data_IF_135110183296
#
_entry.id   IF_135110183296
#
_cell.length_a   1.000
_cell.length_b   1.000
_cell.length_c   1.000
_cell.angle_alpha   90.00
_cell.angle_beta   90.00
_cell.angle_gamma   90.00
#
_symmetry.space_group_name_H-M   'P 1'
#
loop_
_entity.id
_entity.type
_entity.pdbx_description
1 polymer ?
#
# COMPACT_ATOMS: atom_id res chain seq x y z
N UNK A 1 -2.11 4.50 29.65
CA UNK A 1 -2.24 4.31 27.97
C UNK A 1 -1.87 4.93 27.28
N UNK A 2 -0.33 4.06 26.61
CA UNK A 2 0.25 4.88 25.71
C UNK A 2 -0.60 5.21 24.34
N UNK A 3 -0.34 6.23 23.68
CA UNK A 3 -1.29 6.68 22.06
C UNK A 3 -1.02 5.19 21.50
N UNK A 4 -1.78 4.99 20.60
CA UNK A 4 -1.39 3.76 19.28
C UNK A 4 -0.64 4.06 18.46
N UNK A 5 0.15 3.51 17.92
CA UNK A 5 1.29 3.87 17.01
C UNK A 5 0.69 4.51 15.71
N UNK A 6 1.34 5.54 15.15
CA UNK A 6 0.98 6.30 14.56
C UNK A 6 2.04 6.38 13.38
N UNK A 7 1.95 6.37 12.05
CA UNK A 7 2.67 6.06 10.97
C UNK A 7 2.43 7.64 9.70
N UNK A 8 3.51 8.43 10.06
CA UNK A 8 2.46 9.72 9.06
C UNK A 8 3.45 9.42 7.15
N UNK A 9 2.67 9.40 6.73
CA UNK A 9 3.26 8.86 4.97
C UNK A 9 2.73 9.87 4.19
N UNK A 10 4.01 10.50 3.66
CA UNK A 10 4.49 11.76 2.86
C UNK A 10 4.81 11.21 1.70
N UNK A 11 4.56 11.59 0.70
CA UNK A 11 4.80 11.58 -1.30
C UNK A 11 6.05 12.52 -1.02
N UNK A 12 7.15 12.09 -1.44
CA UNK A 12 8.27 13.31 -2.17
C UNK A 12 8.08 13.78 -3.08
N UNK A 13 9.10 14.99 -3.36
CA UNK A 13 8.82 15.63 -4.29
C UNK A 13 8.66 14.86 -5.96
N UNK A 14 7.86 15.21 -6.83
CA UNK A 14 7.45 14.86 -7.81
C UNK A 14 6.43 13.41 -7.78
N UNK A 15 6.07 13.05 -6.40
CA UNK A 15 5.23 12.47 -5.83
C UNK A 15 5.39 10.57 -6.46
N UNK A 16 6.78 10.52 -6.74
CA UNK A 16 6.97 9.06 -6.85
C UNK A 16 7.45 8.25 -5.83
N UNK A 17 8.23 8.62 -4.84
CA UNK A 17 8.35 7.83 -3.80
C UNK A 17 7.87 8.17 -2.49
N UNK A 18 7.44 7.21 -1.31
CA UNK A 18 7.16 7.25 -0.41
C UNK A 18 8.04 7.97 0.92
N UNK A 19 7.96 8.76 2.01
CA UNK A 19 8.79 8.90 3.30
C UNK A 19 7.67 8.14 4.63
N UNK A 20 8.08 7.62 5.41
CA UNK A 20 6.93 6.82 6.63
C UNK A 20 7.90 7.40 7.80
N UNK A 21 7.46 8.69 8.46
CA UNK A 21 7.85 8.37 9.86
C UNK A 21 7.13 7.80 10.65
N UNK A 22 7.46 7.46 12.03
CA UNK A 22 6.81 7.03 12.90
C UNK A 22 7.66 6.10 13.97
N UNK A 23 7.16 5.01 14.65
CA UNK A 23 8.00 4.41 15.29
C UNK A 23 9.74 3.51 14.99
N UNK A 24 9.29 3.09 13.17
CA UNK A 24 10.21 2.92 12.15
C UNK A 24 10.08 3.54 11.38
N UNK A 25 11.38 4.22 10.85
CA UNK A 25 11.34 5.20 9.58
C UNK A 25 11.66 4.52 8.55
N UNK A 26 10.65 4.81 7.11
CA UNK A 26 10.97 4.17 6.18
C UNK A 26 11.35 4.96 4.51
N UNK A 27 11.63 4.56 3.65
CA UNK A 27 11.73 4.80 2.86
C UNK A 27 11.14 4.04 1.21
N UNK A 28 10.01 4.65 0.84
CA UNK A 28 9.38 3.56 -0.42
C UNK A 28 9.81 3.82 -1.42
N UNK A 29 11.09 3.12 -2.19
CA UNK A 29 11.02 3.77 -3.64
C UNK A 29 10.23 2.95 -4.42
N UNK A 30 9.72 4.09 -5.45
CA UNK A 30 8.31 3.33 -6.05
C UNK A 30 8.65 3.37 -7.67
N UNK A 31 8.82 2.07 -8.32
CA UNK A 31 9.59 1.57 -9.58
C UNK A 31 8.59 2.14 -10.34
N UNK A 32 8.38 2.33 -11.60
CA UNK A 32 7.65 2.06 -12.13
C UNK A 32 8.14 1.47 -13.80
N UNK A 33 7.43 0.68 -14.08
CA UNK A 33 7.91 -0.74 -15.14
C UNK A 33 8.90 -0.91 -15.85
N UNK A 34 9.86 -1.78 -14.79
CA UNK A 34 11.42 -2.12 -15.18
C UNK A 34 11.30 -3.09 -14.80
N UNK A 35 11.38 -3.89 -15.87
CA UNK A 35 10.98 -5.32 -15.81
C UNK A 35 12.58 -5.86 -14.94
N UNK A 36 11.87 -6.96 -14.37
CA UNK A 36 12.73 -7.24 -13.33
C UNK A 36 13.51 -6.67 -11.89
N UNK A 37 12.35 -5.34 -11.86
CA UNK A 37 12.38 -4.88 -10.47
C UNK A 37 11.45 -5.08 -9.81
N UNK A 38 10.94 -4.60 -8.40
CA UNK A 38 9.98 -5.08 -7.74
C UNK A 38 9.30 -3.42 -7.61
N UNK A 39 8.02 -3.20 -7.68
CA UNK A 39 7.41 -2.51 -8.00
C UNK A 39 7.37 -1.08 -6.60
N UNK A 40 7.31 -1.63 -5.87
CA UNK A 40 8.00 -0.92 -4.55
C UNK A 40 9.01 -1.71 -3.82
N UNK A 41 10.03 -1.19 -3.11
CA UNK A 41 11.14 -1.41 -2.07
C UNK A 41 10.91 -0.38 -1.14
N UNK A 42 10.92 -1.04 0.13
CA UNK A 42 11.19 -0.60 1.16
C UNK A 42 12.18 -0.83 1.91
N UNK A 43 12.75 0.66 2.72
CA UNK A 43 14.23 0.55 2.92
C UNK A 43 14.13 1.21 4.37
N UNK A 44 15.00 0.60 5.22
CA UNK A 44 15.24 1.20 6.69
C UNK A 44 15.51 2.65 6.71
N UNK A 45 14.78 3.77 7.32
CA UNK A 45 15.36 4.97 7.30
C UNK A 45 15.43 5.69 6.21
N UNK A 46 16.30 5.45 5.20
CA UNK A 46 16.99 6.41 3.94
C UNK A 46 16.97 5.44 2.74
N UNK A 47 17.08 6.05 1.88
CA UNK A 47 16.80 4.82 -0.16
C UNK A 47 18.08 3.90 0.28
N UNK A 48 19.61 4.41 1.11
CA UNK A 48 20.56 3.42 1.14
C UNK A 48 20.41 2.75 2.07
N UNK A 49 19.73 2.66 2.72
CA UNK A 49 19.01 1.64 4.13
C UNK A 49 19.06 0.21 3.65
N UNK A 50 18.94 -0.79 4.42
CA UNK A 50 18.49 -2.29 4.19
C UNK A 50 17.22 -2.29 3.49
N UNK A 51 17.13 -3.17 2.47
CA UNK A 51 15.72 -3.52 1.84
C UNK A 51 15.08 -4.13 3.26
N UNK A 52 13.73 -3.75 3.44
CA UNK A 52 12.73 -4.74 4.49
C UNK A 52 11.95 -5.39 4.01
N UNK A 53 11.02 -4.90 2.76
CA UNK A 53 9.97 -5.57 2.25
C UNK A 53 10.26 -4.98 0.60
N UNK A 54 9.33 -5.65 0.10
CA UNK A 54 9.27 -5.69 -1.03
C UNK A 54 7.50 -5.61 -1.82
N UNK A 55 7.42 -5.50 -2.87
CA UNK A 55 5.94 -5.50 -3.02
C UNK A 55 5.83 -5.54 -4.92
N UNK A 56 4.98 -6.50 -5.50
CA UNK A 56 4.80 -6.99 -6.87
C UNK A 56 3.62 -6.69 -7.76
N UNK A 57 3.41 -6.17 -8.33
CA UNK A 57 2.03 -6.23 -9.15
C UNK A 57 1.86 -7.42 -10.29
N UNK A 58 1.37 -8.50 -10.04
CA UNK A 58 1.41 -9.40 -10.79
C UNK A 58 0.32 -8.70 -12.66
N UNK A 59 1.01 -8.76 -13.44
CA UNK A 59 0.73 -8.46 -14.83
C UNK A 59 -0.70 -9.43 -14.73
N UNK A 60 -1.58 -8.87 -15.41
CA UNK A 60 -3.21 -10.06 -15.79
C UNK A 60 -3.56 -10.42 -14.52
N UNK A 61 -3.30 -10.34 -13.34
CA UNK A 61 -3.78 -10.60 -12.14
C UNK A 61 -3.97 -9.31 -11.21
N UNK A 62 -5.42 -10.02 -10.30
CA UNK A 62 -5.40 -8.47 -9.28
C UNK A 62 -5.12 -8.61 -8.01
N UNK A 63 -3.76 -10.16 -7.82
CA UNK A 63 -3.51 -10.13 -6.50
C UNK A 63 -1.81 -9.51 -7.06
N UNK A 64 -0.86 -9.26 -5.47
CA UNK A 64 -0.27 -8.56 -4.96
C UNK A 64 0.80 -9.57 -4.57
N UNK A 65 2.09 -9.70 -4.85
CA UNK A 65 3.21 -10.76 -3.97
C UNK A 65 3.54 -9.51 -3.03
N UNK A 66 3.94 -9.62 -2.18
CA UNK A 66 4.46 -9.21 -0.50
C UNK A 66 5.50 -9.77 -0.18
N UNK A 67 6.63 -8.95 -0.09
CA UNK A 67 7.77 -9.46 0.38
C UNK A 67 8.51 -9.19 1.73
N UNK A 68 8.55 -10.07 2.65
CA UNK A 68 9.75 -9.55 3.83
C UNK A 68 11.10 -10.08 3.60
N UNK A 69 11.82 -9.28 3.73
CA UNK A 69 13.73 -9.41 3.46
C UNK A 69 13.88 -9.55 5.24
N UNK A 70 14.59 -10.84 5.81
CA UNK A 70 15.20 -10.96 6.63
C UNK A 70 16.37 -10.03 6.86
N UNK A 71 16.82 -9.34 7.69
CA UNK A 71 17.99 -8.47 7.64
C UNK A 71 19.18 -9.11 7.61
N UNK A 72 18.95 -10.48 8.44
CA UNK A 72 20.74 -11.24 8.31
C UNK A 72 21.00 -11.60 7.17
N UNK A 73 20.12 -11.73 6.32
CA UNK A 73 20.49 -12.36 4.62
C UNK A 73 20.51 -11.66 3.45
N UNK A 74 20.08 -10.39 3.67
CA UNK A 74 19.66 -9.43 2.36
C UNK A 74 18.50 -9.66 1.57
N UNK A 75 18.39 -9.12 0.41
CA UNK A 75 17.63 -9.58 -0.24
C UNK A 75 17.39 -11.06 -1.51
N UNK A 76 18.28 -11.98 -0.49
CA UNK A 76 18.51 -13.24 -0.93
C UNK A 76 17.83 -14.02 -0.71
N UNK A 77 17.19 -13.94 0.59
CA UNK A 77 15.96 -14.71 0.96
C UNK A 77 14.94 -13.91 1.46
N UNK A 78 13.97 -13.36 0.83
CA UNK A 78 12.93 -12.88 0.55
C UNK A 78 11.54 -13.94 0.57
N UNK A 79 11.21 -13.74 1.62
CA UNK A 79 9.98 -14.84 1.69
C UNK A 79 8.89 -14.26 0.98
N UNK A 80 8.33 -14.63 0.03
CA UNK A 80 7.12 -13.86 -0.89
C UNK A 80 5.79 -15.07 -0.16
N UNK A 81 4.32 -13.83 0.30
CA UNK A 81 3.51 -14.05 0.58
C UNK A 81 2.61 -13.41 -0.16
N UNK A 82 1.43 -13.73 -0.46
CA UNK A 82 0.13 -13.29 -1.19
C UNK A 82 -0.96 -12.13 -0.79
N UNK A 83 -1.26 -10.81 -1.30
CA UNK A 83 -2.01 -10.39 -0.53
C UNK A 83 -3.65 -10.16 -2.10
N UNK A 84 -4.47 -10.85 -1.63
CA UNK A 84 -5.08 -11.59 -2.42
C UNK A 84 -6.21 -10.55 -2.83
N UNK A 85 -7.21 -10.36 -3.71
CA UNK A 85 -8.13 -10.08 -4.04
C UNK A 85 -9.47 -10.54 -3.50
N UNK A 86 -10.17 -9.97 -2.90
CA UNK A 86 -11.32 -10.80 -2.51
C UNK A 86 -12.46 -10.90 -3.08
N UNK A 87 -12.10 -11.33 -4.78
CA UNK A 87 -13.24 -11.13 -5.73
C UNK A 87 -12.64 -10.21 -6.32
N UNK A 88 -13.44 -10.46 -8.13
CA UNK A 88 -13.09 -9.72 -9.25
C UNK A 88 -13.65 -8.20 -9.21
N UNK A 89 -14.52 -7.73 -8.72
CA UNK A 89 -15.10 -6.40 -8.45
C UNK A 89 -15.08 -5.96 -7.46
N UNK A 90 -14.08 -6.52 -6.36
CA UNK A 90 -14.25 -5.95 -4.32
C UNK A 90 -12.91 -5.10 -4.36
N UNK A 91 -13.16 -4.12 -3.48
CA UNK A 91 -11.95 -3.53 -3.42
C UNK A 91 -11.13 -4.04 -1.70
N UNK A 92 -11.39 -5.23 -1.68
CA UNK A 92 -11.12 -6.07 -0.47
C UNK A 92 -10.30 -6.73 -0.84
N UNK A 93 -8.88 -6.71 0.00
CA UNK A 93 -7.70 -7.07 -0.46
C UNK A 93 -7.25 -7.80 1.26
N UNK A 94 -7.26 -9.07 1.12
CA UNK A 94 -6.66 -10.36 2.52
C UNK A 94 -5.37 -11.08 2.02
N UNK A 95 -4.51 -10.80 3.34
CA UNK A 95 -3.71 -12.05 3.50
C UNK A 95 -3.58 -12.45 4.81
N UNK A 96 -2.62 -13.35 5.04
CA UNK A 96 -2.36 -14.37 6.12
C UNK A 96 -1.19 -14.16 6.59
N UNK A 97 -0.35 -14.09 7.76
CA UNK A 97 0.35 -13.75 8.23
C UNK A 97 0.48 -14.32 9.88
N UNK A 98 1.45 -14.98 10.37
CA UNK A 98 1.71 -15.61 11.85
C UNK A 98 1.28 -14.13 12.91
N UNK A 99 0.46 -14.07 13.72
CA UNK A 99 -0.10 -12.74 15.04
C UNK A 99 -0.35 -14.04 15.83
N UNK A 100 0.75 -13.78 16.85
CA UNK A 100 -0.01 -14.48 18.50
C UNK A 100 0.37 -15.25 18.35
N UNK A 101 1.66 -15.92 17.79
CA UNK A 101 1.66 -17.43 17.51
C UNK A 101 1.11 -18.21 16.62
N UNK A 102 -0.09 -17.69 15.70
CA UNK A 102 -0.95 -18.60 15.23
C UNK A 102 -0.75 -17.75 13.59
N UNK A 103 -1.53 -18.39 12.49
CA UNK A 103 -1.51 -18.34 11.08
C UNK A 103 -3.09 -17.29 11.42
N UNK A 104 -2.97 -16.12 11.09
CA UNK A 104 -4.36 -15.16 10.94
C UNK A 104 -4.51 -14.22 10.05
N UNK A 105 -5.81 -14.01 9.39
CA UNK A 105 -6.46 -12.99 8.26
C UNK A 105 -6.38 -11.67 9.02
N UNK A 106 -6.34 -11.43 7.58
CA UNK A 106 -6.51 -9.80 8.11
C UNK A 106 -6.61 -9.27 6.53
N UNK A 107 -7.75 -8.25 6.35
CA UNK A 107 -8.74 -8.00 5.27
C UNK A 107 -8.80 -6.72 5.43
N UNK A 108 -7.97 -5.50 3.91
CA UNK A 108 -7.88 -4.09 3.78
C UNK A 108 -9.52 -4.08 2.98
N UNK A 109 -9.73 -2.96 2.93
CA UNK A 109 -10.90 -2.36 2.81
C UNK A 109 -11.25 -1.22 2.47
N UNK A 110 -11.72 -0.31 1.95
CA UNK A 110 -11.88 1.01 1.42
C UNK A 110 -13.04 1.04 1.91
N UNK A 111 -12.90 2.24 2.96
CA UNK A 111 -13.94 2.98 4.13
C UNK A 111 -14.95 4.25 2.94
N UNK A 112 -15.22 4.12 1.63
CA UNK A 112 -16.29 4.49 1.07
C UNK A 112 -17.02 5.85 1.52
N UNK A 113 -17.04 5.41 2.31
CA UNK A 113 -18.68 5.96 3.58
C UNK A 113 -18.41 7.86 3.87
N UNK A 114 -17.47 8.10 3.75
CA UNK A 114 -17.24 9.35 4.42
C UNK A 114 -16.08 11.05 3.56
N UNK A 115 -15.64 10.27 2.38
CA UNK A 115 -15.17 11.80 1.83
C UNK A 115 -15.56 11.78 0.40
N UNK A 116 -15.97 13.01 -0.31
CA UNK A 116 -16.52 13.59 -1.13
C UNK A 116 -15.10 13.23 -2.00
N UNK A 117 -14.64 13.54 -1.67
CA UNK A 117 -13.13 13.69 -2.68
C UNK A 117 -11.84 12.18 -2.57
N UNK A 118 -11.68 12.38 -4.00
CA UNK A 118 -11.07 10.95 -4.74
C UNK A 118 -9.78 10.85 -3.74
N UNK A 119 -9.62 9.43 -2.66
CA UNK A 119 -8.19 9.57 -2.02
C UNK A 119 -8.69 8.44 -1.09
N UNK A 120 -9.58 7.97 -1.18
CA UNK A 120 -9.46 6.53 -0.47
C UNK A 120 -9.12 5.87 0.43
N UNK A 121 -9.57 6.18 1.88
CA UNK A 121 -9.19 6.07 3.13
C UNK A 121 -9.10 4.45 3.56
N UNK A 122 -8.36 3.80 4.10
CA UNK A 122 -8.61 2.18 4.20
C UNK A 122 -8.49 1.45 5.73
N UNK A 123 -9.10 0.59 5.76
CA UNK A 123 -9.56 0.15 7.16
C UNK A 123 -9.22 -1.40 6.88
N UNK A 124 -8.27 -1.90 8.03
CA UNK A 124 -7.69 -3.57 8.04
C UNK A 124 -8.55 -3.71 9.19
N UNK A 125 -8.92 -4.77 9.19
CA UNK A 125 -9.75 -5.91 10.06
C UNK A 125 -9.46 -7.18 10.29
N UNK A 126 -9.30 -7.27 11.31
CA UNK A 126 -8.81 -9.08 11.77
C UNK A 126 -9.56 -9.82 11.31
N UNK A 127 -10.07 -11.07 10.32
CA UNK A 127 -10.90 -11.70 9.63
C UNK A 127 -11.48 -12.60 11.30
N UNK A 128 -10.93 -13.06 11.82
CA UNK A 128 -11.78 -13.80 13.28
C UNK A 128 -12.49 -12.81 13.82
N UNK A 129 -11.70 -11.64 14.43
CA UNK A 129 -12.37 -10.95 15.52
C UNK A 129 -13.11 -10.74 15.00
N UNK A 130 -12.95 -9.86 13.83
CA UNK A 130 -13.70 -8.33 13.12
C UNK A 130 -13.55 -7.29 13.39
N UNK A 131 -12.31 -7.07 14.82
CA UNK A 131 -11.78 -5.89 15.01
C UNK A 131 -11.13 -5.10 14.32
N UNK A 132 -11.16 -3.70 14.17
CA UNK A 132 -10.40 -3.13 13.00
C UNK A 132 -8.85 -2.47 13.48
N UNK A 133 -7.99 -3.35 13.08
CA UNK A 133 -6.48 -3.09 13.74
C UNK A 133 -5.85 -1.93 13.28
N UNK A 134 -5.95 -1.70 11.94
CA UNK A 134 -5.57 -0.34 11.37
C UNK A 134 -6.47 0.75 10.39
N UNK A 135 -6.09 1.90 10.51
CA UNK A 135 -6.64 2.61 10.10
C UNK A 135 -6.18 3.34 8.57
N UNK A 136 -5.79 3.73 7.83
CA UNK A 136 -5.00 4.65 6.80
C UNK A 136 -6.44 5.76 6.60
N UNK A 137 -5.34 6.92 6.66
CA UNK A 137 -5.95 8.57 6.42
C UNK A 137 -5.83 8.93 5.45
N UNK A 138 -6.34 8.98 3.85
CA UNK A 138 -5.84 9.95 2.99
C UNK A 138 -5.65 11.45 3.07
N UNK A 139 -5.94 11.96 4.14
CA UNK A 139 -6.10 13.60 4.28
C UNK A 139 -6.10 14.03 5.66
N UNK A 140 -4.72 13.72 6.27
CA UNK A 140 -4.34 14.03 7.65
C UNK A 140 -4.41 15.72 7.61
N UNK A 141 -3.71 16.44 7.17
CA UNK A 141 -3.25 17.75 6.96
C UNK A 141 -3.68 18.71 6.28
N UNK A 142 -2.60 20.32 6.50
CA UNK A 142 -2.32 20.69 5.21
C UNK A 142 -2.55 20.81 4.22
N UNK A 143 -1.40 19.66 3.73
CA UNK A 143 -0.75 19.70 2.35
C UNK A 143 -1.78 18.17 2.01
N UNK A 144 -2.11 18.11 0.83
CA UNK A 144 -2.71 17.15 0.13
C UNK A 144 -1.90 15.24 0.15
N UNK A 145 -0.85 15.79 0.44
CA UNK A 145 0.05 14.50 0.49
C UNK A 145 0.57 13.84 1.65
N UNK A 146 -0.13 13.88 2.97
CA UNK A 146 0.01 13.82 4.07
C UNK A 146 -0.90 12.85 4.57
N UNK A 147 -0.52 12.19 4.57
CA UNK A 147 -1.69 10.42 5.04
C UNK A 147 -1.02 9.77 6.75
N UNK A 148 -1.84 9.59 7.31
CA UNK A 148 -1.66 8.76 8.34
C UNK A 148 -2.40 7.43 8.29
N UNK A 149 -1.31 6.63 9.16
CA UNK A 149 -1.77 5.34 9.15
C UNK A 149 -1.61 5.07 11.24
N UNK A 150 -2.84 4.42 11.39
CA UNK A 150 -2.98 4.00 13.24
C UNK A 150 -2.98 2.61 12.93
N UNK A 151 -2.37 1.88 14.08
CA UNK A 151 -2.18 0.66 14.28
C UNK A 151 -2.96 0.52 15.54
N UNK A 152 -4.11 -0.22 15.55
CA UNK A 152 -4.83 -0.09 16.88
C UNK A 152 -4.58 -1.63 17.89
N UNK A 153 -4.23 -2.26 17.37
CA UNK A 153 -3.22 -3.13 17.71
C UNK A 153 -2.07 -3.52 18.33
N UNK A 154 -1.96 -4.16 19.55
CA UNK A 154 -0.62 -4.20 20.71
C UNK A 154 0.43 -5.57 19.01
N UNK A 155 1.09 -4.93 18.67
CA UNK A 155 1.81 -5.88 17.59
C UNK A 155 3.44 -5.74 17.69
N UNK A 156 4.01 -7.00 17.30
CA UNK A 156 5.65 -6.72 16.70
C UNK A 156 5.54 -6.00 15.87
N UNK A 157 7.41 -5.13 15.46
CA UNK A 157 7.61 -4.63 14.62
C UNK A 157 7.07 -5.20 13.29
N UNK A 158 7.44 -6.47 13.50
CA UNK A 158 6.98 -7.23 11.99
C UNK A 158 5.91 -6.97 11.36
N UNK A 159 4.90 -7.28 12.50
CA UNK A 159 3.74 -6.91 11.85
C UNK A 159 3.38 -5.64 11.39
N UNK A 160 3.91 -4.48 11.91
CA UNK A 160 3.75 -3.13 11.93
C UNK A 160 4.26 -3.00 10.78
N UNK A 161 5.56 -3.27 9.82
CA UNK A 161 5.65 -3.38 8.79
C UNK A 161 4.78 -4.33 7.64
N UNK A 162 4.28 -5.40 7.91
CA UNK A 162 3.26 -5.42 7.32
C UNK A 162 2.38 -4.80 6.43
N UNK A 163 1.32 -4.26 8.07
CA UNK A 163 0.72 -3.23 8.33
C UNK A 163 0.98 -2.14 6.95
N UNK A 164 2.33 -1.90 7.30
CA UNK A 164 2.86 -0.12 6.36
C UNK A 164 2.84 -0.90 5.06
N UNK A 165 3.79 -1.76 4.86
CA UNK A 165 3.47 -2.33 3.68
C UNK A 165 2.55 -2.79 2.33
N UNK A 166 1.47 -3.33 3.48
CA UNK A 166 0.54 -3.35 2.58
C UNK A 166 -0.38 -2.35 2.14
N UNK A 167 -0.54 -1.57 3.13
CA UNK A 167 -1.19 -0.27 2.85
C UNK A 167 -0.56 0.40 1.91
N UNK A 168 0.24 0.85 1.96
CA UNK A 168 1.09 1.58 0.83
C UNK A 168 1.20 0.96 -0.62
N UNK A 169 1.32 -0.33 -0.37
CA UNK A 169 0.81 -1.17 -1.73
C UNK A 169 -0.18 -0.69 -2.26
N UNK A 170 -0.93 -0.85 -1.38
CA UNK A 170 -2.97 -0.94 -2.18
C UNK A 170 -3.09 0.61 -2.45
N UNK A 171 -2.61 1.67 -1.79
CA UNK A 171 -2.48 2.96 -2.20
C UNK A 171 -1.85 3.76 -3.74
N UNK A 172 -0.56 3.00 -3.67
CA UNK A 172 -0.15 3.07 -5.01
C UNK A 172 -0.61 2.32 -6.01
N UNK A 173 -0.71 1.07 -5.87
CA UNK A 173 -1.69 0.56 -6.89
C UNK A 173 -2.83 1.34 -7.38
N UNK A 174 -3.94 1.85 -6.26
CA UNK A 174 -5.18 2.33 -6.77
C UNK A 174 -5.00 3.31 -7.81
N UNK A 175 -3.96 4.29 -7.13
CA UNK A 175 -3.13 5.51 -8.00
C UNK A 175 -2.99 5.18 -9.39
N UNK A 176 -1.68 3.78 -9.64
CA UNK A 176 -1.70 3.74 -11.11
C UNK A 176 -2.64 3.25 -11.68
N UNK A 177 -3.73 2.62 -11.08
CA UNK A 177 -5.02 2.18 -12.08
C UNK A 177 -5.78 3.08 -12.55
N UNK A 178 -5.93 4.73 -11.54
CA UNK A 178 -6.57 5.84 -11.53
C UNK A 178 -5.73 6.55 -12.79
N UNK A 179 -5.16 6.43 -12.72
CA UNK A 179 -3.46 7.12 -14.00
C UNK A 179 -3.80 6.57 -15.07
N UNK A 180 -4.15 5.35 -15.03
CA UNK A 180 -4.10 4.35 -16.25
C UNK A 180 -5.53 4.95 -17.11
N UNK A 181 -6.43 4.66 -15.93
CA UNK A 181 -8.26 5.09 -16.47
C UNK A 181 -8.26 6.68 -17.19
N UNK A 182 -7.94 7.55 -16.62
CA UNK A 182 -7.47 8.71 -16.92
C UNK A 182 -6.87 8.85 -18.53
N UNK A 183 -5.42 8.64 -18.54
CA UNK A 183 -5.04 8.43 -19.92
C UNK A 183 -5.63 7.50 -20.81
N UNK A 184 -6.56 6.43 -20.90
CA UNK A 184 -7.56 5.78 -21.31
C UNK A 184 -8.88 6.92 -22.12
N UNK A 185 -9.34 7.66 -20.83
CA UNK A 185 -10.38 8.60 -21.44
C UNK A 185 -9.81 10.06 -22.41
N UNK A 186 -8.52 10.23 -22.07
CA UNK A 186 -7.65 11.21 -22.55
C UNK A 186 -7.88 11.06 -23.96
N UNK A 187 -7.60 9.69 -24.46
CA UNK A 187 -7.18 9.37 -25.43
C UNK A 187 -8.86 9.36 -26.42
N UNK A 188 -9.60 8.68 -25.93
CA UNK A 188 -11.28 8.44 -26.43
C UNK A 188 -11.33 9.56 -26.54
N UNK A 189 -11.20 10.38 -25.88
CA UNK A 189 -11.76 12.20 -26.27
C UNK A 189 -10.73 12.58 -27.02
N UNK A 190 -9.57 12.29 -27.40
CA UNK A 190 -9.47 12.67 -28.45
C UNK A 190 -9.54 12.43 -30.09
N UNK A 191 -10.07 10.84 -29.77
CA UNK A 191 -10.32 10.25 -31.10
C UNK A 191 -11.66 10.78 -31.39
N UNK A 192 -12.84 10.97 -30.31
CA UNK A 192 -13.78 11.33 -30.54
C UNK A 192 -13.98 13.08 -31.67
N UNK A 193 -13.28 13.78 -30.82
CA UNK A 193 -12.97 14.97 -31.34
C UNK A 193 -12.40 14.77 -32.72
N UNK A 194 -11.48 14.01 -32.89
CA UNK A 194 -11.19 14.13 -34.74
C UNK A 194 -12.15 13.24 -35.54
N UNK A 195 -12.97 12.62 -34.66
CA UNK A 195 -14.23 12.14 -35.86
C UNK A 195 -15.63 13.40 -36.64
N UNK A 196 -15.64 14.38 -35.65
CA UNK A 196 -16.72 15.02 -35.58
C UNK A 196 -15.77 16.45 -36.78
N UNK A 197 -14.70 16.28 -37.28
CA UNK A 197 -14.29 17.44 -38.20
C UNK A 197 -14.00 16.75 -39.47
N UNK A 198 -14.82 15.16 -39.82
CA UNK A 198 -14.85 14.57 -41.22
C UNK A 198 -15.76 15.19 -42.08
#
# INVERSE_FOLDING_TARGET
>A
MSLPPHYQITTTFWKRNYEVTGPQSLFVENSQLKPGKADLTFHANTKEGPILALSRYKHFSSDIEIGLSEPQLGHRSVRWDSLHRDGWRSSRYRFTTHFNGRPESFTWHSTHKKSLRRGGSLEMVHDRTGAIVAVFDSHCGFKSSDHVLTINTPADERFHLLVVMTCITLVEKRKRTQDASAAAAGSSASASAAAVSA
#
